data_IF_047766749132
#
_entry.id   IF_047766749132
#
_cell.length_a   1.000
_cell.length_b   1.000
_cell.length_c   1.000
_cell.angle_alpha   90.00
_cell.angle_beta   90.00
_cell.angle_gamma   90.00
#
_symmetry.space_group_name_H-M   'P 1'
#
loop_
_entity.id
_entity.type
_entity.pdbx_description
1 polymer ?
#
# COMPACT_ATOMS: atom_id res chain seq x y z
N UNK A 1 -77.47 -33.97 -80.09
CA UNK A 1 -77.82 -32.75 -80.30
C UNK A 1 -76.33 -32.35 -79.81
N UNK A 2 -75.16 -31.57 -80.28
CA UNK A 2 -74.92 -30.63 -81.56
C UNK A 2 -73.55 -30.48 -81.42
N UNK A 3 -72.95 -31.60 -82.85
CA UNK A 3 -72.15 -30.85 -83.49
C UNK A 3 -70.90 -30.37 -83.06
N UNK A 4 -69.75 -30.58 -83.57
CA UNK A 4 -69.14 -31.03 -84.81
C UNK A 4 -67.64 -31.60 -84.63
N UNK A 5 -67.41 -32.41 -85.39
CA UNK A 5 -66.09 -32.71 -86.02
C UNK A 5 -64.72 -32.53 -85.62
N UNK A 6 -63.68 -33.88 -85.02
CA UNK A 6 -63.06 -34.66 -86.27
C UNK A 6 -62.45 -33.69 -87.27
N UNK A 7 -60.96 -33.73 -87.14
CA UNK A 7 -60.04 -35.31 -87.90
C UNK A 7 -58.60 -34.90 -87.75
N UNK A 8 -57.90 -35.94 -87.94
CA UNK A 8 -56.47 -36.22 -87.28
C UNK A 8 -55.32 -35.40 -87.35
N UNK A 9 -54.06 -36.01 -87.31
CA UNK A 9 -52.83 -36.57 -87.82
C UNK A 9 -51.41 -35.60 -87.35
N UNK A 10 -50.77 -35.96 -86.86
CA UNK A 10 -48.99 -36.07 -87.32
C UNK A 10 -48.51 -34.79 -86.60
N UNK A 11 -47.44 -35.18 -85.60
CA UNK A 11 -46.68 -35.71 -85.24
C UNK A 11 -44.97 -34.70 -85.71
N UNK A 12 -44.30 -34.40 -85.03
CA UNK A 12 -42.87 -34.42 -84.92
C UNK A 12 -42.26 -32.75 -85.05
N UNK A 13 -41.60 -32.55 -84.35
CA UNK A 13 -40.24 -31.44 -84.17
C UNK A 13 -40.42 -30.07 -84.37
N UNK A 14 -39.77 -29.39 -83.91
CA UNK A 14 -38.17 -29.42 -82.82
C UNK A 14 -38.36 -27.74 -82.15
N UNK A 15 -37.42 -27.92 -81.51
CA UNK A 15 -36.36 -26.83 -80.67
C UNK A 15 -37.08 -25.82 -79.79
N UNK A 16 -36.59 -25.90 -78.81
CA UNK A 16 -36.05 -25.05 -77.26
C UNK A 16 -36.15 -23.48 -78.08
N UNK A 17 -37.05 -22.82 -76.73
CA UNK A 17 -36.33 -22.14 -76.02
C UNK A 17 -36.81 -21.16 -74.98
N UNK A 18 -36.25 -20.60 -73.90
CA UNK A 18 -36.74 -20.65 -72.98
C UNK A 18 -37.06 -21.03 -71.48
N UNK A 19 -36.82 -21.77 -70.53
CA UNK A 19 -36.30 -20.66 -69.41
C UNK A 19 -37.31 -19.28 -68.96
N UNK A 20 -37.82 -19.50 -67.80
CA UNK A 20 -37.68 -19.29 -66.13
C UNK A 20 -38.72 -19.62 -65.58
N UNK A 21 -38.19 -20.45 -64.52
CA UNK A 21 -38.50 -20.26 -63.29
C UNK A 21 -39.80 -20.96 -62.63
N UNK A 22 -38.75 -22.29 -61.99
CA UNK A 22 -39.20 -22.73 -61.01
C UNK A 22 -37.90 -22.98 -60.54
N UNK A 23 -37.08 -22.85 -59.38
CA UNK A 23 -37.26 -22.55 -58.19
C UNK A 23 -36.09 -23.69 -57.39
N UNK A 24 -34.76 -23.53 -57.40
CA UNK A 24 -33.74 -23.99 -56.86
C UNK A 24 -34.29 -24.16 -55.54
N UNK A 25 -34.83 -25.48 -55.06
CA UNK A 25 -34.34 -25.78 -53.32
C UNK A 25 -33.33 -27.13 -53.95
N UNK A 26 -31.93 -26.84 -53.40
CA UNK A 26 -31.14 -26.90 -53.75
C UNK A 26 -30.82 -27.23 -51.90
N UNK A 27 -30.79 -27.56 -51.29
CA UNK A 27 -30.41 -27.64 -49.86
C UNK A 27 -28.77 -27.40 -49.86
N UNK A 28 -28.19 -26.31 -49.94
CA UNK A 28 -26.79 -26.23 -49.49
C UNK A 28 -26.25 -27.21 -48.31
N UNK A 29 -26.29 -28.39 -48.72
CA UNK A 29 -25.53 -28.88 -47.46
C UNK A 29 -24.23 -28.27 -47.15
N UNK A 30 -23.98 -27.18 -46.12
CA UNK A 30 -22.95 -26.92 -45.82
C UNK A 30 -21.69 -27.45 -44.99
N UNK A 31 -20.81 -28.16 -45.40
CA UNK A 31 -20.06 -29.25 -44.70
C UNK A 31 -19.99 -29.15 -43.27
N UNK A 32 -19.65 -30.06 -42.41
CA UNK A 32 -19.92 -30.66 -41.06
C UNK A 32 -19.04 -29.42 -40.32
N UNK A 33 -17.99 -29.56 -41.38
CA UNK A 33 -16.54 -28.61 -40.58
C UNK A 33 -16.73 -27.17 -40.72
N UNK A 34 -17.89 -26.40 -41.33
CA UNK A 34 -18.50 -25.16 -41.52
C UNK A 34 -19.29 -24.93 -40.26
N UNK A 35 -20.33 -26.17 -39.61
CA UNK A 35 -20.60 -26.05 -38.93
C UNK A 35 -19.86 -26.21 -36.99
N UNK A 36 -19.15 -26.84 -37.21
CA UNK A 36 -17.79 -27.10 -36.08
C UNK A 36 -17.39 -25.49 -35.93
N UNK A 37 -16.67 -25.26 -37.51
CA UNK A 37 -16.14 -23.69 -36.87
C UNK A 37 -17.05 -22.87 -36.10
N UNK A 38 -18.33 -22.73 -37.15
CA UNK A 38 -19.18 -21.74 -36.51
C UNK A 38 -19.77 -22.05 -35.04
N UNK A 39 -19.76 -23.36 -34.38
CA UNK A 39 -20.18 -23.61 -33.14
C UNK A 39 -19.07 -23.11 -32.00
N UNK A 40 -17.64 -23.40 -32.37
CA UNK A 40 -16.26 -22.98 -32.25
C UNK A 40 -16.43 -20.97 -32.10
N UNK A 41 -16.79 -21.02 -33.04
CA UNK A 41 -16.82 -19.23 -32.79
C UNK A 41 -18.12 -18.66 -31.97
N UNK A 42 -19.16 -19.41 -32.23
CA UNK A 42 -19.62 -18.64 -31.24
C UNK A 42 -19.80 -18.89 -29.39
N UNK A 43 -19.03 -20.23 -29.47
CA UNK A 43 -18.19 -20.68 -28.22
C UNK A 43 -17.20 -19.78 -27.75
N UNK A 44 -16.51 -19.35 -28.26
CA UNK A 44 -15.15 -18.19 -28.33
C UNK A 44 -16.01 -16.79 -27.91
N UNK A 45 -16.53 -16.66 -28.68
CA UNK A 45 -17.78 -15.12 -28.64
C UNK A 45 -18.19 -15.13 -27.19
N UNK A 46 -19.40 -15.94 -27.37
CA UNK A 46 -19.85 -16.40 -25.99
C UNK A 46 -19.09 -16.61 -24.72
N UNK A 47 -17.99 -16.88 -24.68
CA UNK A 47 -16.80 -17.26 -23.61
C UNK A 47 -16.24 -15.82 -23.56
N UNK A 48 -16.17 -15.09 -24.58
CA UNK A 48 -15.01 -13.66 -24.77
C UNK A 48 -15.82 -12.63 -23.94
N UNK A 49 -16.96 -12.51 -24.02
CA UNK A 49 -18.68 -11.82 -23.43
C UNK A 49 -18.64 -12.35 -22.25
N UNK A 50 -18.40 -13.21 -21.95
CA UNK A 50 -18.77 -14.10 -20.14
C UNK A 50 -17.58 -12.91 -19.51
N UNK A 51 -16.34 -13.24 -20.02
CA UNK A 51 -15.24 -12.62 -19.40
C UNK A 51 -15.20 -11.56 -19.81
N UNK A 52 -15.78 -10.67 -20.63
CA UNK A 52 -15.57 -9.09 -20.86
C UNK A 52 -16.82 -8.40 -19.45
N UNK A 53 -17.91 -9.03 -19.53
CA UNK A 53 -19.07 -9.07 -18.62
C UNK A 53 -18.36 -9.12 -17.14
N UNK A 54 -17.71 -10.24 -16.62
CA UNK A 54 -17.16 -10.28 -15.32
C UNK A 54 -15.63 -9.15 -15.37
N UNK A 55 -15.41 -8.95 -16.53
CA UNK A 55 -13.95 -7.63 -16.23
C UNK A 55 -14.54 -6.28 -15.83
N UNK A 56 -15.93 -5.95 -15.60
CA UNK A 56 -16.19 -5.09 -14.73
C UNK A 56 -16.02 -4.94 -13.45
N UNK A 57 -15.19 -3.55 -13.55
CA UNK A 57 -15.10 -2.89 -12.38
C UNK A 57 -16.11 -2.57 -11.06
N UNK A 58 -16.04 -3.61 -10.11
CA UNK A 58 -17.63 -3.23 -9.50
C UNK A 58 -16.99 -1.87 -8.54
N UNK A 59 -18.01 -1.03 -8.32
CA UNK A 59 -17.75 -0.38 -7.10
C UNK A 59 -17.71 -0.50 -5.42
N UNK A 60 -16.90 0.31 -4.64
CA UNK A 60 -16.69 -0.39 -3.25
C UNK A 60 -17.71 -0.26 -2.32
N UNK A 61 -18.74 -0.99 -1.73
CA UNK A 61 -19.67 -0.96 -0.84
C UNK A 61 -19.04 0.31 0.22
N UNK A 62 -19.59 1.48 0.35
CA UNK A 62 -18.94 2.56 1.50
C UNK A 62 -19.36 1.91 2.84
N UNK A 63 -19.95 1.24 3.20
CA UNK A 63 -20.44 0.63 4.63
C UNK A 63 -19.41 -0.27 5.08
N UNK A 64 -18.59 -0.78 4.32
CA UNK A 64 -17.79 -1.28 4.56
C UNK A 64 -16.34 -0.73 4.59
N UNK A 65 -16.61 0.38 4.45
CA UNK A 65 -15.47 1.50 4.54
C UNK A 65 -15.59 2.12 6.01
N UNK A 66 -16.61 1.72 6.74
CA UNK A 66 -16.82 2.10 8.13
C UNK A 66 -16.61 3.45 8.60
N UNK A 67 -17.43 4.44 7.83
CA UNK A 67 -17.36 5.83 8.06
C UNK A 67 -17.99 6.25 8.87
N UNK A 68 -19.03 5.73 9.23
CA UNK A 68 -19.81 5.68 10.31
C UNK A 68 -18.75 6.24 11.64
N UNK A 69 -18.00 5.47 12.05
CA UNK A 69 -16.73 5.17 12.88
C UNK A 69 -16.14 6.50 13.30
N UNK A 70 -16.24 7.47 12.55
CA UNK A 70 -15.56 8.79 12.43
C UNK A 70 -15.94 9.28 13.27
N UNK A 71 -15.21 10.53 14.24
CA UNK A 71 -13.74 10.40 13.71
C UNK A 71 -12.58 9.66 14.36
N UNK A 72 -13.50 8.02 14.77
CA UNK A 72 -12.14 6.76 14.77
C UNK A 72 -11.88 6.47 13.23
N UNK A 73 -11.67 6.82 12.50
CA UNK A 73 -10.83 6.32 11.25
C UNK A 73 -10.02 7.56 10.83
N UNK A 74 -9.35 6.90 9.46
CA UNK A 74 -8.46 7.32 8.57
C UNK A 74 -8.52 8.73 8.27
N UNK A 75 -9.93 9.16 7.62
CA UNK A 75 -10.47 10.12 6.91
C UNK A 75 -11.79 9.85 6.24
N UNK A 76 -11.44 11.18 5.28
CA UNK A 76 -13.03 11.46 5.16
C UNK A 76 -12.32 12.28 3.61
N UNK A 77 -11.32 12.71 3.06
CA UNK A 77 -10.99 13.49 2.33
C UNK A 77 -11.28 12.86 0.81
N UNK A 78 -11.42 11.32 0.83
CA UNK A 78 -11.52 10.98 -0.75
C UNK A 78 -12.95 10.19 -0.63
N UNK A 79 -14.01 10.36 0.12
CA UNK A 79 -15.43 9.53 0.25
C UNK A 79 -15.75 10.17 -0.48
N UNK A 80 -15.97 11.46 -1.10
CA UNK A 80 -16.57 11.78 -2.46
C UNK A 80 -16.86 11.15 -3.41
N UNK A 81 -15.60 10.65 -3.71
CA UNK A 81 -14.97 9.79 -4.72
C UNK A 81 -15.51 8.55 -4.81
N UNK A 82 -15.97 7.93 -3.66
CA UNK A 82 -16.56 6.93 -3.16
C UNK A 82 -18.37 6.62 -2.98
N UNK A 83 -18.69 8.00 -2.87
CA UNK A 83 -19.88 8.41 -3.20
C UNK A 83 -20.37 8.37 -4.48
N UNK A 84 -19.71 8.91 -5.43
CA UNK A 84 -19.68 9.27 -7.13
C UNK A 84 -19.22 7.89 -8.02
N UNK A 85 -18.72 6.75 -7.15
CA UNK A 85 -18.43 5.60 -7.68
C UNK A 85 -17.59 5.55 -8.75
N UNK A 86 -16.54 6.69 -9.05
CA UNK A 86 -15.22 6.94 -9.19
C UNK A 86 -13.97 6.11 -8.50
N UNK A 87 -13.69 5.55 -7.75
CA UNK A 87 -13.26 4.27 -6.83
C UNK A 87 -14.00 3.22 -7.32
N UNK A 88 -13.03 2.04 -7.93
CA UNK A 88 -13.51 0.67 -8.33
C UNK A 88 -12.83 -0.62 -8.39
N UNK A 89 -12.96 -1.40 -8.10
CA UNK A 89 -11.98 -2.28 -8.07
C UNK A 89 -11.77 -3.42 -9.21
N UNK A 90 -10.43 -4.03 -9.29
CA UNK A 90 -10.59 -5.28 -10.47
C UNK A 90 -10.73 -6.51 -9.64
N UNK A 91 -11.54 -7.03 -10.92
CA UNK A 91 -12.67 -8.51 -10.33
C UNK A 91 -11.62 -9.03 -10.91
N UNK A 92 -10.30 -9.40 -11.13
CA UNK A 92 -9.55 -10.81 -12.02
C UNK A 92 -8.83 -11.33 -10.78
N UNK A 93 -9.05 -12.11 -10.52
CA UNK A 93 -8.56 -13.42 -9.86
C UNK A 93 -9.33 -14.89 -10.04
N UNK A 94 -10.12 -15.58 -11.34
CA UNK A 94 -10.39 -16.52 -11.83
C UNK A 94 -12.11 -16.39 -11.35
N UNK A 95 -13.15 -16.31 -12.17
CA UNK A 95 -14.28 -16.68 -12.47
C UNK A 95 -15.17 -16.25 -10.54
N UNK A 96 -14.53 -15.52 -9.79
CA UNK A 96 -15.58 -15.26 -8.54
C UNK A 96 -15.83 -13.37 -8.72
N UNK A 97 -16.76 -12.65 -8.74
CA UNK A 97 -17.12 -11.78 -7.82
C UNK A 97 -15.78 -11.77 -6.62
N UNK A 98 -15.22 -10.55 -6.60
CA UNK A 98 -14.47 -10.44 -4.83
C UNK A 98 -16.09 -10.60 -4.23
N UNK A 99 -15.74 -11.68 -3.79
CA UNK A 99 -16.96 -12.02 -2.56
C UNK A 99 -16.47 -11.43 -0.62
N UNK A 100 -17.21 -11.01 0.37
CA UNK A 100 -16.62 -10.20 1.27
C UNK A 100 -15.78 -11.41 1.96
N UNK A 101 -16.16 -12.66 2.15
CA UNK A 101 -15.27 -13.88 2.50
C UNK A 101 -13.77 -14.02 1.87
N UNK A 102 -13.82 -13.42 1.01
CA UNK A 102 -12.06 -13.48 0.30
C UNK A 102 -11.54 -11.80 0.94
N UNK A 103 -12.14 -10.95 1.49
CA UNK A 103 -11.24 -10.30 2.46
C UNK A 103 -11.12 -10.20 3.72
N UNK A 104 -11.82 -11.43 4.21
CA UNK A 104 -11.68 -11.59 5.65
C UNK A 104 -10.41 -13.33 5.67
N UNK A 105 -10.54 -14.23 4.13
CA UNK A 105 -9.86 -15.01 4.11
C UNK A 105 -8.46 -14.57 3.55
N UNK A 106 -7.99 -13.73 3.28
CA UNK A 106 -6.56 -13.23 2.76
C UNK A 106 -5.47 -12.70 3.69
N UNK A 107 -5.04 -14.07 4.59
CA UNK A 107 -4.38 -13.74 5.30
C UNK A 107 -2.79 -12.98 4.55
N UNK A 108 -2.11 -11.89 5.45
CA UNK A 108 -0.76 -11.74 5.75
C UNK A 108 0.06 -10.45 3.99
N UNK A 109 -0.76 -11.21 3.03
CA UNK A 109 -0.45 -10.31 1.87
C UNK A 109 -1.20 -9.63 0.70
N UNK A 110 -1.24 -8.51 0.83
CA UNK A 110 -2.25 -8.15 -0.58
C UNK A 110 -4.01 -7.90 0.12
N UNK A 111 -4.16 -7.32 0.59
CA UNK A 111 -5.58 -6.52 0.71
C UNK A 111 -5.39 -5.09 -0.37
N UNK A 112 -4.67 -5.05 -1.13
CA UNK A 112 -4.36 -3.92 -2.04
C UNK A 112 -5.40 -3.66 -3.04
N UNK A 113 -6.65 -4.00 -2.76
CA UNK A 113 -7.64 -3.92 -3.96
C UNK A 113 -6.98 -3.10 -4.74
N UNK A 114 -6.62 -3.45 -6.23
CA UNK A 114 -5.93 -2.80 -7.29
C UNK A 114 -7.40 -2.06 -8.05
N UNK A 115 -7.41 -0.62 -7.66
CA UNK A 115 -8.16 0.39 -7.96
C UNK A 115 -8.20 1.02 -9.00
N UNK A 116 -9.34 0.98 -10.00
CA UNK A 116 -8.93 2.45 -10.82
C UNK A 116 -9.68 3.73 -10.30
N UNK A 117 -8.63 5.41 -10.10
CA UNK A 117 -9.41 6.34 -9.37
C UNK A 117 -8.98 6.86 -10.52
N UNK A 118 -10.31 7.96 -11.00
CA UNK A 118 -9.48 9.16 -11.82
C UNK A 118 -9.29 8.52 -13.13
N UNK A 119 -9.17 7.31 -13.37
CA UNK A 119 -8.39 6.61 -14.79
C UNK A 119 -7.29 6.29 -14.83
N UNK A 120 -6.76 6.16 -13.52
CA UNK A 120 -5.22 6.02 -12.91
C UNK A 120 -5.53 4.54 -11.94
N UNK A 121 -4.30 3.70 -11.87
CA UNK A 121 -4.47 2.35 -10.98
C UNK A 121 -3.89 3.05 -9.73
N UNK A 122 -4.80 2.67 -8.60
CA UNK A 122 -4.91 3.25 -7.26
C UNK A 122 -4.94 2.04 -6.34
N UNK A 123 -4.51 2.54 -5.21
CA UNK A 123 -4.49 1.00 -4.01
C UNK A 123 -5.06 1.43 -2.84
N UNK A 124 -6.22 1.10 -3.31
CA UNK A 124 -6.99 0.60 -1.54
C UNK A 124 -6.78 -0.06 -0.28
N UNK A 125 -5.80 0.40 0.95
CA UNK A 125 -5.43 0.03 1.89
C UNK A 125 -6.27 0.13 3.01
N UNK A 126 -6.41 -1.07 3.74
CA UNK A 126 -6.82 -0.96 4.89
C UNK A 126 -5.95 -0.98 6.11
N UNK A 127 -5.90 0.30 6.69
CA UNK A 127 -4.71 0.22 7.44
C UNK A 127 -5.04 -0.37 9.14
N UNK A 128 -6.20 -0.70 9.62
CA UNK A 128 -5.96 -1.37 10.66
C UNK A 128 -5.11 -3.01 10.47
N UNK A 129 -4.72 -3.44 9.34
CA UNK A 129 -4.58 -5.04 9.22
C UNK A 129 -2.94 -4.82 10.42
N UNK A 130 -2.74 -5.95 10.83
CA UNK A 130 -3.43 -7.14 10.98
C UNK A 130 -4.65 -7.29 11.93
N UNK A 131 -4.67 -6.30 12.72
CA UNK A 131 -5.95 -6.06 13.82
C UNK A 131 -7.63 -5.68 13.01
N UNK A 132 -8.15 -7.00 13.48
CA UNK A 132 -9.96 -6.74 12.99
C UNK A 132 -9.73 -5.26 13.85
N UNK A 133 -11.45 -4.81 12.70
CA UNK A 133 -12.06 -3.51 12.79
C UNK A 133 -12.75 -3.73 14.53
N UNK A 134 -13.03 -4.66 14.67
CA UNK A 134 -13.41 -5.17 16.57
C UNK A 134 -11.93 -4.78 17.12
N UNK A 135 -11.28 -5.55 17.13
CA UNK A 135 -9.84 -5.29 18.19
C UNK A 135 -9.52 -3.76 18.05
N UNK A 136 -9.15 -3.00 16.89
CA UNK A 136 -9.22 -1.84 16.60
C UNK A 136 -10.58 -0.59 17.31
N UNK A 137 -11.54 -1.15 17.54
CA UNK A 137 -12.77 -0.22 18.35
C UNK A 137 -12.48 -0.65 19.47
N UNK A 138 -12.39 -1.97 20.36
CA UNK A 138 -11.56 -2.19 21.71
C UNK A 138 -10.57 -1.20 21.77
N UNK A 139 -8.86 -0.94 20.97
CA UNK A 139 -8.02 -0.65 21.46
C UNK A 139 -8.80 1.26 21.55
N UNK A 140 -9.23 1.43 20.69
CA UNK A 140 -10.30 3.11 20.94
C UNK A 140 -10.66 3.16 22.07
N UNK A 141 -11.94 2.46 22.79
CA UNK A 141 -12.11 2.47 23.67
C UNK A 141 -11.07 2.66 25.10
N UNK A 142 -9.97 1.28 24.85
CA UNK A 142 -9.38 1.48 26.24
C UNK A 142 -9.01 2.54 26.71
N UNK A 143 -8.21 3.18 25.51
CA UNK A 143 -7.43 4.88 25.23
C UNK A 143 -8.80 5.89 25.75
N UNK A 144 -9.53 5.41 26.29
CA UNK A 144 -10.81 6.33 26.94
C UNK A 144 -9.93 7.31 28.21
N UNK A 145 -9.70 8.74 28.59
CA UNK A 145 -9.85 8.97 29.79
C UNK A 145 -10.77 8.16 30.80
N UNK A 146 -10.54 7.77 31.89
CA UNK A 146 -11.53 7.84 32.57
C UNK A 146 -11.55 8.93 34.12
N UNK A 147 -10.63 10.01 34.18
CA UNK A 147 -10.39 10.85 35.32
C UNK A 147 -11.64 11.84 35.42
N UNK A 148 -11.96 11.94 33.90
CA UNK A 148 -13.69 12.93 34.47
C UNK A 148 -14.43 11.92 34.28
N UNK A 149 -14.33 10.76 35.07
CA UNK A 149 -15.75 9.98 35.51
C UNK A 149 -16.09 9.91 36.58
N UNK A 150 -16.90 10.44 37.27
CA UNK A 150 -17.48 10.28 38.86
C UNK A 150 -16.96 9.04 39.57
N UNK A 151 -16.09 9.09 40.80
CA UNK A 151 -15.84 8.15 41.16
C UNK A 151 -17.16 6.68 41.69
N UNK A 152 -16.75 5.87 41.24
CA UNK A 152 -17.45 4.73 40.98
C UNK A 152 -19.18 4.05 40.11
N UNK A 153 -18.51 5.34 38.88
CA UNK A 153 -19.27 5.44 37.75
C UNK A 153 -19.28 4.04 37.07
N UNK A 154 -19.91 3.21 36.31
CA UNK A 154 -19.59 2.50 35.10
C UNK A 154 -18.92 2.45 34.28
N UNK A 155 -18.10 1.85 33.45
CA UNK A 155 -17.66 2.51 32.20
C UNK A 155 -18.47 2.83 31.01
N UNK A 156 -18.48 4.05 30.58
CA UNK A 156 -19.77 3.83 29.54
C UNK A 156 -19.42 2.18 28.39
N UNK A 157 -20.19 2.19 27.65
CA UNK A 157 -20.44 1.66 26.67
C UNK A 157 -19.85 1.55 25.46
N UNK A 158 -18.72 0.89 25.04
CA UNK A 158 -17.80 1.22 24.21
C UNK A 158 -18.69 1.65 22.78
N UNK A 159 -18.38 2.98 22.43
CA UNK A 159 -18.70 3.39 21.32
C UNK A 159 -17.37 3.92 20.53
N UNK A 160 -17.07 3.55 19.97
CA UNK A 160 -15.65 4.84 18.98
C UNK A 160 -15.19 6.08 18.73
N UNK A 161 -16.80 6.12 17.72
CA UNK A 161 -16.51 7.87 17.52
C UNK A 161 -17.21 8.61 18.30
N UNK A 162 -17.42 7.98 19.73
CA UNK A 162 -17.90 8.71 20.87
C UNK A 162 -16.57 8.65 22.00
N UNK A 163 -15.99 7.36 21.88
CA UNK A 163 -14.66 7.38 23.27
C UNK A 163 -13.33 8.12 22.54
N UNK A 164 -13.40 7.96 21.18
CA UNK A 164 -12.22 9.25 20.45
C UNK A 164 -12.14 10.49 21.12
N UNK A 165 -13.25 11.31 21.79
CA UNK A 165 -13.40 12.32 22.24
C UNK A 165 -12.60 12.13 23.10
N UNK A 166 -11.98 11.89 24.38
CA UNK A 166 -11.96 11.89 25.64
C UNK A 166 -10.69 11.24 25.65
N UNK A 167 -9.91 11.31 24.22
CA UNK A 167 -8.38 11.07 24.11
C UNK A 167 -7.73 12.43 24.81
N UNK A 168 -8.33 12.84 24.33
CA UNK A 168 -7.81 14.71 24.53
C UNK A 168 -8.02 15.05 26.37
N UNK A 169 -7.25 16.15 26.89
CA UNK A 169 -7.54 16.45 27.73
C UNK A 169 -8.19 17.27 28.31
N UNK A 170 -9.57 17.46 28.72
CA UNK A 170 -10.32 18.80 29.02
C UNK A 170 -9.87 19.58 30.35
N UNK A 171 -8.97 20.25 30.18
CA UNK A 171 -8.46 21.33 30.92
C UNK A 171 -9.05 22.54 31.22
N UNK A 172 -10.78 22.45 31.93
CA UNK A 172 -11.64 23.08 31.92
C UNK A 172 -12.78 23.28 30.55
N UNK A 173 -14.00 24.17 31.12
CA UNK A 173 -15.13 24.32 30.35
C UNK A 173 -14.07 25.15 29.41
N UNK A 174 -14.37 23.75 28.09
CA UNK A 174 -13.91 25.08 26.72
C UNK A 174 -12.69 24.83 26.19
N UNK A 175 -12.10 24.63 27.04
CA UNK A 175 -10.53 24.84 26.78
C UNK A 175 -9.93 23.61 25.86
N UNK A 176 -9.80 24.72 24.66
CA UNK A 176 -8.94 23.66 23.72
C UNK A 176 -7.47 23.72 23.68
N UNK A 177 -7.27 23.22 24.58
CA UNK A 177 -5.17 23.02 24.85
C UNK A 177 -4.89 22.29 23.45
N UNK A 178 -3.80 23.09 22.21
CA UNK A 178 -3.89 22.51 20.96
C UNK A 178 -2.78 21.25 21.57
N UNK A 179 -3.13 20.08 20.13
CA UNK A 179 -1.99 19.40 20.18
C UNK A 179 -0.29 19.84 20.00
N UNK A 180 0.38 19.34 21.22
CA UNK A 180 2.01 19.60 21.07
C UNK A 180 2.98 18.24 21.26
N UNK A 181 4.24 18.56 20.96
CA UNK A 181 4.69 16.97 20.78
C UNK A 181 4.79 16.35 21.59
N UNK A 182 4.64 16.63 23.07
CA UNK A 182 4.61 15.98 24.27
C UNK A 182 3.23 14.97 24.39
N UNK A 183 2.25 15.49 23.79
CA UNK A 183 1.47 14.54 23.80
C UNK A 183 1.09 13.36 22.41
N UNK A 184 2.04 14.07 21.76
CA UNK A 184 1.97 12.74 20.43
C UNK A 184 3.30 12.06 20.54
N UNK A 185 4.44 12.15 21.67
CA UNK A 185 5.24 11.75 21.83
C UNK A 185 5.48 9.87 22.29
N UNK A 186 5.65 8.64 21.89
CA UNK A 186 5.31 7.33 21.66
C UNK A 186 4.15 7.41 21.57
N UNK A 187 3.63 8.09 20.91
CA UNK A 187 1.92 7.57 20.50
C UNK A 187 2.25 6.54 19.42
N UNK A 188 2.98 6.72 18.46
CA UNK A 188 3.48 5.64 17.60
C UNK A 188 5.24 5.47 17.40
N UNK A 189 5.34 4.40 17.33
CA UNK A 189 6.75 4.12 16.68
C UNK A 189 7.28 5.73 15.50
N UNK A 190 6.39 6.23 14.86
CA UNK A 190 6.91 7.53 14.16
C UNK A 190 7.31 8.43 14.94
N UNK A 191 6.11 8.54 15.88
CA UNK A 191 6.31 9.57 16.95
C UNK A 191 7.32 9.20 18.07
N UNK A 192 7.90 8.23 18.01
CA UNK A 192 8.87 8.32 19.43
C UNK A 192 9.74 9.04 19.89
N UNK A 193 10.30 10.04 18.28
CA UNK A 193 11.28 10.99 18.65
C UNK A 193 10.02 12.10 18.34
N UNK A 194 9.22 12.22 18.99
CA UNK A 194 8.60 13.86 18.41
C UNK A 194 9.12 14.94 18.59
N UNK A 195 9.05 15.85 18.08
CA UNK A 195 9.70 17.46 17.54
C UNK A 195 8.57 17.97 17.49
N UNK A 196 8.74 19.68 17.95
CA UNK A 196 7.91 20.97 17.58
C UNK A 196 7.83 20.79 16.20
N UNK A 197 9.17 20.92 15.88
CA UNK A 197 9.53 21.09 14.17
C UNK A 197 8.22 19.66 13.23
N UNK A 198 8.88 18.78 13.56
CA UNK A 198 8.13 17.39 13.29
C UNK A 198 6.35 17.27 13.14
N UNK A 199 6.04 17.95 14.32
CA UNK A 199 4.77 18.36 14.50
C UNK A 199 4.08 19.15 13.77
N UNK A 200 4.75 20.39 14.03
CA UNK A 200 4.39 21.66 12.90
C UNK A 200 4.41 20.80 11.22
N UNK A 201 5.45 20.11 11.07
CA UNK A 201 5.29 20.00 9.04
C UNK A 201 4.21 18.86 9.26
N UNK A 202 3.82 17.86 10.15
CA UNK A 202 2.69 17.25 10.23
C UNK A 202 1.37 18.17 9.91
N UNK A 203 1.06 18.81 11.15
CA UNK A 203 -0.12 20.14 10.72
C UNK A 203 -0.06 20.88 9.47
N UNK A 204 0.86 20.97 9.19
CA UNK A 204 1.11 21.96 7.71
C UNK A 204 0.14 21.06 6.60
N UNK A 205 0.78 19.60 6.51
CA UNK A 205 0.68 18.72 5.57
C UNK A 205 -0.75 17.50 5.80
N UNK A 206 -1.28 17.89 6.96
CA UNK A 206 -2.43 16.59 7.36
C UNK A 206 -3.65 17.46 6.43
N UNK A 207 -4.47 16.69 5.95
CA UNK A 207 -5.42 16.88 4.67
C UNK A 207 -6.56 15.40 4.91
N UNK A 208 -7.17 15.58 6.40
CA UNK A 208 -8.11 14.29 6.13
C UNK A 208 -9.50 14.89 6.01
N UNK A 209 -9.82 15.99 6.48
CA UNK A 209 -11.28 16.23 6.04
C UNK A 209 -12.04 16.77 4.73
N UNK A 210 -11.00 16.90 3.82
CA UNK A 210 -11.44 17.43 2.82
C UNK A 210 -10.04 17.34 1.75
N UNK A 211 -10.55 16.43 1.08
CA UNK A 211 -9.33 16.20 -0.53
C UNK A 211 -9.49 17.56 -1.63
N UNK A 212 -9.92 18.44 -1.03
CA UNK A 212 -10.14 19.62 -2.12
C UNK A 212 -8.94 20.49 -1.95
N UNK A 213 -7.78 20.39 -2.99
CA UNK A 213 -6.97 21.21 -2.66
C UNK A 213 -6.21 22.45 -2.80
N UNK A 214 -7.41 23.68 -3.32
CA UNK A 214 -7.66 24.49 -3.63
C UNK A 214 -8.39 25.08 -2.39
N UNK A 215 -8.45 24.82 -1.10
CA UNK A 215 -8.93 24.99 0.17
C UNK A 215 -7.58 25.10 0.85
N UNK A 216 -7.24 26.43 1.63
CA UNK A 216 -5.37 25.96 2.14
C UNK A 216 -5.78 24.95 3.33
N UNK A 217 -4.61 24.23 3.79
CA UNK A 217 -4.53 23.68 4.80
C UNK A 217 -5.23 24.21 6.28
N UNK A 218 -6.03 23.63 6.53
CA UNK A 218 -7.08 24.07 7.32
C UNK A 218 -6.29 25.49 8.22
N UNK A 219 -7.26 26.78 7.58
CA UNK A 219 -6.41 27.83 8.60
C UNK A 219 -7.58 27.80 9.93
N UNK A 220 -8.08 26.82 10.26
CA UNK A 220 -8.37 26.44 11.91
C UNK A 220 -8.31 24.66 11.75
N UNK A 221 -7.77 24.32 12.45
CA UNK A 221 -7.94 23.00 12.98
C UNK A 221 -8.75 23.04 13.89
N UNK A 222 -10.12 21.94 13.42
CA UNK A 222 -11.24 21.82 14.20
C UNK A 222 -10.52 20.72 15.34
N UNK A 223 -11.53 20.33 16.11
CA UNK A 223 -11.28 19.18 16.84
C UNK A 223 -11.48 18.07 16.48
N UNK A 224 -12.27 17.69 15.31
CA UNK A 224 -12.33 16.38 14.52
C UNK A 224 -11.03 16.39 13.78
N UNK A 225 -10.31 17.11 13.34
CA UNK A 225 -8.58 17.17 12.91
C UNK A 225 -8.03 16.70 13.85
N UNK A 226 -7.79 17.11 14.87
CA UNK A 226 -7.29 16.73 15.69
C UNK A 226 -7.19 15.30 16.50
N UNK A 227 -8.67 14.63 16.47
CA UNK A 227 -8.87 13.51 16.81
C UNK A 227 -8.56 12.62 15.76
N UNK A 228 -8.74 12.74 14.64
CA UNK A 228 -8.77 11.84 13.45
C UNK A 228 -6.83 11.93 13.53
N UNK A 229 -6.20 12.79 13.62
CA UNK A 229 -5.16 12.71 13.30
C UNK A 229 -3.96 12.07 14.58
N UNK A 230 -4.68 12.13 15.79
CA UNK A 230 -3.85 11.29 17.10
C UNK A 230 -4.41 9.77 16.90
N UNK A 231 -6.20 9.55 16.08
CA UNK A 231 -6.23 8.07 15.80
C UNK A 231 -5.31 6.99 14.97
N UNK A 232 -5.49 8.49 13.49
CA UNK A 232 -4.04 8.24 12.66
C UNK A 232 -2.82 7.41 13.10
N UNK A 233 -1.86 8.46 14.36
CA UNK A 233 -0.56 8.31 14.92
C UNK A 233 -0.67 7.29 15.70
N UNK A 234 -1.76 7.11 16.28
CA UNK A 234 -2.08 5.91 17.65
C UNK A 234 -2.35 4.23 17.25
N UNK A 235 -2.72 4.26 15.92
CA UNK A 235 -3.11 2.92 15.39
C UNK A 235 -2.18 2.58 14.16
N UNK A 236 -2.17 3.87 12.99
CA UNK A 236 -1.59 3.47 11.97
C UNK A 236 -1.11 4.59 11.14
N UNK A 237 0.50 4.72 11.88
CA UNK A 237 0.42 6.02 11.37
C UNK A 237 1.20 6.35 9.55
N UNK A 238 0.90 4.97 9.14
CA UNK A 238 1.50 4.96 7.73
C UNK A 238 0.96 6.32 6.73
N UNK A 239 -0.50 6.34 6.87
CA UNK A 239 -0.70 7.59 5.81
C UNK A 239 -0.69 9.46 6.45
N UNK A 240 0.00 9.41 7.55
CA UNK A 240 0.56 10.62 8.39
C UNK A 240 1.49 10.98 7.56
N UNK A 241 2.70 9.78 7.31
CA UNK A 241 3.81 9.57 7.05
C UNK A 241 4.19 9.91 5.57
N UNK A 242 3.04 9.08 5.02
CA UNK A 242 3.33 9.49 3.76
C UNK A 242 2.81 10.80 2.92
N UNK A 243 1.67 11.14 3.98
CA UNK A 243 1.37 12.59 3.51
C UNK A 243 2.79 13.87 3.81
N UNK A 244 3.13 13.25 5.14
CA UNK A 244 4.26 14.61 5.93
C UNK A 244 5.51 14.28 4.56
N UNK A 245 5.87 13.21 4.27
CA UNK A 245 6.52 12.78 3.56
C UNK A 245 6.53 12.58 2.36
N UNK A 246 6.27 13.09 1.38
CA UNK A 246 5.56 13.17 0.33
C UNK A 246 6.49 12.86 -0.85
N UNK A 247 6.32 11.47 -2.24
CA UNK A 247 7.73 11.42 -3.38
C UNK A 247 7.97 12.41 -3.90
N UNK A 248 6.97 13.59 -3.81
CA UNK A 248 7.00 14.86 -5.05
C UNK A 248 8.53 15.64 -4.34
N UNK A 249 8.85 15.51 -3.21
CA UNK A 249 9.95 15.68 -2.40
C UNK A 249 11.28 14.49 -2.55
N UNK A 250 11.16 13.72 -3.34
CA UNK A 250 11.89 12.41 -3.04
C UNK A 250 11.83 11.32 -1.98
N UNK A 251 10.97 11.33 -1.23
CA UNK A 251 10.60 10.48 -0.04
C UNK A 251 10.51 8.73 -0.68
N UNK A 252 11.09 8.21 -0.93
CA UNK A 252 10.56 6.49 -0.73
C UNK A 252 9.20 6.01 -0.74
N UNK A 253 8.07 6.97 -0.37
CA UNK A 253 6.62 6.56 -0.11
C UNK A 253 5.59 6.39 -1.01
N UNK A 254 4.84 5.93 -1.01
CA UNK A 254 3.53 5.91 -2.23
C UNK A 254 3.34 7.34 -2.25
N UNK A 255 2.77 7.99 -3.14
CA UNK A 255 1.93 9.15 -2.95
C UNK A 255 0.53 8.88 -2.47
N UNK A 256 0.34 9.39 -1.29
CA UNK A 256 -1.70 9.88 -0.84
C UNK A 256 -2.16 10.59 -1.28
N UNK A 257 -3.18 9.70 -1.98
CA UNK A 257 -4.71 10.23 -2.42
C UNK A 257 -5.41 10.79 -1.85
N UNK A 258 -6.04 9.94 -0.78
CA UNK A 258 -6.68 10.52 0.31
C UNK A 258 -7.43 9.35 1.49
N UNK A 259 -8.63 9.20 2.07
CA UNK A 259 -8.80 8.38 2.73
C UNK A 259 -10.74 8.32 2.91
N UNK A 260 -10.84 7.37 3.54
CA UNK A 260 -12.50 7.84 3.57
C UNK A 260 -12.72 6.11 4.42
N UNK A 261 -13.27 6.70 5.92
CA UNK A 261 -13.24 5.89 6.99
C UNK A 261 -12.59 5.11 7.26
N UNK A 262 -12.21 3.95 7.52
CA UNK A 262 -11.49 3.22 7.52
C UNK A 262 -10.35 2.72 6.68
N UNK A 263 -10.11 3.27 5.50
CA UNK A 263 -9.53 2.63 4.34
C UNK A 263 -8.64 3.83 3.87
N UNK A 264 -7.68 3.84 2.94
CA UNK A 264 -6.91 5.16 2.82
C UNK A 264 -6.74 4.53 1.18
N UNK A 265 -6.04 5.32 0.29
CA UNK A 265 -6.25 5.25 -1.12
C UNK A 265 -4.68 5.73 -1.48
N UNK A 266 -4.01 5.05 -2.30
CA UNK A 266 -3.02 5.72 -2.40
C UNK A 266 -2.54 5.21 -3.97
N UNK A 267 -1.65 6.11 -5.22
CA UNK A 267 -1.12 6.18 -6.42
C UNK A 267 -0.41 4.91 -6.62
N UNK A 268 -0.64 4.22 -7.68
CA UNK A 268 -0.03 3.02 -8.10
C UNK A 268 0.04 1.38 -7.46
N UNK A 269 -0.11 0.42 -8.27
CA UNK A 269 0.31 -1.07 -7.84
C UNK A 269 1.81 -0.94 -7.44
N UNK A 270 1.78 -1.01 -6.15
CA UNK A 270 3.53 -1.75 -5.84
C UNK A 270 3.25 -3.16 -4.84
N UNK A 271 3.82 -4.14 -5.94
CA UNK A 271 4.29 -5.51 -5.56
C UNK A 271 4.94 -5.43 -3.94
N UNK A 272 4.90 -5.94 -3.30
CA UNK A 272 5.66 -6.52 -2.30
C UNK A 272 6.45 -7.52 -3.04
N UNK A 273 8.08 -6.93 -2.52
CA UNK A 273 9.23 -7.77 -2.78
C UNK A 273 9.54 -9.24 -2.67
N UNK A 274 8.77 -9.82 -1.46
CA UNK A 274 8.31 -11.52 -1.27
C UNK A 274 7.95 -11.80 -3.04
N UNK A 275 7.21 -11.08 -3.22
CA UNK A 275 6.81 -11.17 -4.95
C UNK A 275 8.18 -11.91 -6.18
N UNK A 276 9.31 -11.46 -5.45
CA UNK A 276 10.21 -11.41 -6.79
C UNK A 276 11.34 -12.43 -6.51
N UNK A 277 11.44 -13.04 -5.06
CA UNK A 277 12.24 -14.31 -4.78
C UNK A 277 12.76 -14.81 -5.71
N UNK A 278 11.99 -15.61 -6.67
CA UNK A 278 11.90 -16.28 -7.55
C UNK A 278 11.86 -15.86 -9.02
N UNK A 279 12.19 -14.24 -9.31
CA UNK A 279 12.30 -13.58 -10.70
C UNK A 279 13.78 -13.81 -11.29
N UNK A 280 13.62 -13.59 -12.05
CA UNK A 280 15.24 -13.98 -13.26
C UNK A 280 16.16 -12.81 -12.61
N UNK A 281 17.32 -13.65 -12.17
CA UNK A 281 18.30 -13.07 -11.73
C UNK A 281 18.24 -11.42 -12.31
N UNK A 282 18.48 -10.99 -13.52
CA UNK A 282 18.76 -9.59 -14.11
C UNK A 282 17.27 -8.52 -13.17
N UNK A 283 16.36 -9.03 -13.35
CA UNK A 283 14.89 -8.22 -12.60
C UNK A 283 15.62 -8.42 -11.04
N UNK A 284 15.78 -9.33 -10.22
CA UNK A 284 16.36 -9.03 -9.01
C UNK A 284 17.48 -8.01 -8.50
N UNK A 285 18.42 -8.39 -9.94
CA UNK A 285 19.56 -7.60 -9.73
C UNK A 285 19.15 -5.86 -9.54
N UNK A 286 18.17 -5.68 -10.57
CA UNK A 286 17.38 -4.33 -10.60
C UNK A 286 16.53 -3.64 -9.50
N UNK A 287 15.78 -5.16 -8.98
CA UNK A 287 15.18 -4.67 -7.68
C UNK A 287 16.06 -4.57 -6.44
N UNK A 288 17.21 -5.19 -6.55
CA UNK A 288 18.37 -4.88 -5.12
C UNK A 288 19.39 -3.42 -5.46
N UNK A 289 19.02 -2.96 -6.50
CA UNK A 289 20.03 -2.03 -6.87
C UNK A 289 19.21 -0.84 -6.19
N UNK A 290 17.40 -0.97 -6.69
CA UNK A 290 16.51 0.40 -6.36
C UNK A 290 16.60 0.13 -4.66
N UNK A 291 16.37 -1.05 -3.54
CA UNK A 291 16.65 -1.71 -2.51
C UNK A 291 18.01 -0.97 -2.14
N UNK A 292 19.05 -1.05 -2.43
CA UNK A 292 20.30 -0.23 -1.47
C UNK A 292 20.76 1.22 -1.95
N UNK A 293 19.69 1.86 -2.43
CA UNK A 293 19.35 3.21 -2.92
C UNK A 293 18.51 3.50 -1.64
N UNK A 294 17.73 2.79 -1.18
CA UNK A 294 16.45 3.52 -0.39
C UNK A 294 17.51 4.32 0.86
N UNK A 295 18.68 4.01 1.92
CA UNK A 295 18.96 4.48 2.78
C UNK A 295 19.16 6.10 2.64
N UNK A 296 19.84 5.88 1.49
CA UNK A 296 20.24 7.46 1.30
C UNK A 296 18.87 9.02 0.66
N UNK A 297 17.97 7.34 0.32
CA UNK A 297 16.58 8.30 -0.13
C UNK A 297 15.34 8.64 1.12
N UNK A 298 16.03 7.80 2.41
CA UNK A 298 15.28 7.87 3.88
C UNK A 298 15.81 9.17 4.91
N UNK A 299 16.98 9.60 4.34
CA UNK A 299 17.75 10.82 4.83
C UNK A 299 17.43 12.13 4.03
N UNK A 300 16.33 13.57 4.40
CA UNK A 300 16.93 14.41 3.47
C UNK A 300 18.54 14.78 3.27
N UNK A 301 18.79 14.81 1.84
CA UNK A 301 19.65 15.78 1.60
C UNK A 301 19.59 17.10 1.43
N UNK A 302 20.50 18.20 1.52
CA UNK A 302 19.68 19.44 1.20
C UNK A 302 19.11 19.78 0.02
N UNK A 303 18.93 19.07 -0.89
CA UNK A 303 18.50 19.40 -2.18
C UNK A 303 16.71 18.94 -2.33
N UNK A 304 16.15 18.85 -1.32
CA UNK A 304 14.63 19.08 -1.28
C UNK A 304 14.12 20.31 -1.44
N UNK A 305 12.99 20.44 -1.83
CA UNK A 305 12.41 21.29 -3.11
C UNK A 305 11.43 22.30 -1.90
N UNK A 306 11.48 21.94 -0.63
CA UNK A 306 11.05 22.75 0.50
C UNK A 306 12.04 22.22 1.76
N UNK A 307 12.46 24.04 2.14
CA UNK A 307 13.22 23.82 3.37
C UNK A 307 12.54 23.23 5.06
N UNK A 308 11.28 23.29 4.45
CA UNK A 308 10.51 22.69 6.09
C UNK A 308 10.50 21.47 6.02
N UNK A 309 11.30 20.36 5.35
CA UNK A 309 11.32 19.03 5.10
C UNK A 309 12.65 19.02 4.69
N UNK A 310 13.91 19.45 5.36
CA UNK A 310 15.05 18.88 5.33
C UNK A 310 14.97 18.51 7.14
N UNK A 311 16.08 18.48 7.06
CA UNK A 311 16.86 17.88 7.97
C UNK A 311 16.28 16.55 8.64
N UNK A 312 15.40 15.66 8.16
CA UNK A 312 14.64 14.81 8.56
C UNK A 312 15.37 13.54 8.21
N UNK A 313 14.98 12.60 9.24
CA UNK A 313 15.70 11.34 8.90
C UNK A 313 14.54 10.15 8.83
N UNK A 314 14.34 9.38 8.57
CA UNK A 314 13.07 8.50 9.07
C UNK A 314 14.08 6.65 8.84
N UNK A 315 13.91 6.71 9.77
CA UNK A 315 14.36 4.90 10.48
C UNK A 315 13.82 3.78 9.92
N UNK A 316 14.29 2.67 9.57
CA UNK A 316 13.41 1.44 9.09
C UNK A 316 13.52 0.42 10.83
N UNK A 317 11.86 0.72 11.37
CA UNK A 317 11.49 -0.10 12.62
C UNK A 317 11.04 -1.76 12.03
N UNK A 318 10.23 -2.03 10.96
CA UNK A 318 10.06 -2.94 10.16
C UNK A 318 10.95 -3.17 9.06
N UNK A 319 11.60 -4.08 8.63
CA UNK A 319 12.88 -4.32 7.06
C UNK A 319 12.65 -5.83 7.12
N UNK A 320 11.02 -6.50 7.32
CA UNK A 320 10.78 -7.87 6.35
C UNK A 320 10.18 -7.22 4.61
N UNK A 321 10.11 -8.30 4.10
CA UNK A 321 10.19 -8.14 2.32
C UNK A 321 8.81 -7.94 2.47
N UNK A 322 7.59 -7.87 2.46
CA UNK A 322 6.43 -7.01 2.70
C UNK A 322 6.37 -5.84 2.95
N UNK A 323 7.60 -5.03 3.87
CA UNK A 323 7.17 -3.54 4.09
C UNK A 323 8.07 -2.85 2.61
N UNK A 324 8.59 -3.39 1.24
CA UNK A 324 9.17 -3.16 0.63
C UNK A 324 8.29 -3.37 -0.71
N UNK A 325 7.54 -2.49 -1.72
CA UNK A 325 6.84 -2.59 -2.67
C UNK A 325 7.75 -2.44 -4.05
N UNK A 326 7.60 -3.10 -5.13
CA UNK A 326 8.14 -2.87 -6.65
C UNK A 326 7.57 -2.10 -7.18
N UNK A 327 7.50 -1.17 -8.32
CA UNK A 327 7.31 -0.68 -9.67
C UNK A 327 7.66 -1.76 -10.25
N UNK A 328 6.60 -2.34 -11.14
CA UNK A 328 7.40 -3.44 -12.17
C UNK A 328 7.69 -2.56 -13.23
N UNK A 329 7.23 -1.49 -13.80
CA UNK A 329 7.80 -0.98 -14.99
C UNK A 329 9.03 -0.06 -14.77
N UNK A 330 9.26 0.23 -13.70
CA UNK A 330 10.34 1.34 -13.24
C UNK A 330 11.63 0.48 -12.16
N UNK A 331 11.05 -0.91 -11.87
CA UNK A 331 11.89 -1.13 -11.09
C UNK A 331 12.43 -0.20 -9.84
N UNK A 332 11.94 0.66 -9.40
CA UNK A 332 12.18 1.72 -8.32
C UNK A 332 11.16 1.09 -7.13
N UNK A 333 11.81 0.77 -5.87
CA UNK A 333 12.02 0.45 -4.48
C UNK A 333 11.18 1.28 -3.91
N UNK A 334 10.14 1.02 -3.24
CA UNK A 334 9.50 1.85 -2.01
C UNK A 334 9.30 1.17 -1.03
N UNK A 335 8.94 2.42 0.47
CA UNK A 335 8.34 1.24 1.82
C UNK A 335 6.85 1.54 1.60
N UNK A 336 6.51 0.15 1.54
CA UNK A 336 4.96 0.83 1.19
C UNK A 336 4.55 0.36 2.26
N UNK A 337 4.92 -0.57 3.55
CA UNK A 337 4.39 -0.24 4.95
C UNK A 337 4.92 0.76 6.24
N UNK A 338 4.99 2.33 6.36
CA UNK A 338 5.41 2.62 6.95
C UNK A 338 5.03 2.70 8.28
N UNK A 339 3.77 1.81 8.73
CA UNK A 339 3.73 2.02 10.06
C UNK A 339 4.88 2.39 11.29
N UNK A 340 5.89 1.43 10.98
CA UNK A 340 7.15 1.01 11.89
C UNK A 340 8.22 2.42 11.56
N UNK A 341 8.14 3.09 10.70
CA UNK A 341 9.35 3.94 10.67
C UNK A 341 9.22 5.09 11.76
N UNK A 342 10.42 5.12 12.27
CA UNK A 342 10.78 6.18 13.14
C UNK A 342 11.24 7.49 12.61
N UNK A 343 10.72 8.58 13.01
CA UNK A 343 10.94 10.01 12.66
C UNK A 343 12.18 10.64 13.85
N UNK A 344 13.20 11.71 13.01
CA UNK A 344 14.00 11.65 13.85
C UNK A 344 14.59 13.06 13.13
N UNK A 345 14.46 14.19 13.83
CA UNK A 345 14.52 15.65 13.04
C UNK A 345 16.33 15.40 13.71
N UNK A 346 17.01 15.80 12.75
CA UNK A 346 18.52 15.95 12.79
C UNK A 346 19.17 17.64 13.72
N UNK A 347 18.14 18.55 13.18
CA UNK A 347 18.22 20.15 13.63
C UNK A 347 17.99 20.20 15.31
N UNK A 348 17.26 18.84 16.19
CA UNK A 348 17.21 19.51 17.48
C UNK A 348 18.49 19.43 18.24
N UNK A 349 19.13 20.37 19.21
CA UNK A 349 20.14 20.90 19.77
C UNK A 349 20.50 19.78 21.30
N UNK A 350 20.03 18.83 21.57
CA UNK A 350 19.97 17.58 22.63
C UNK A 350 20.41 16.70 22.34
N UNK A 351 21.22 16.36 20.98
CA UNK A 351 21.66 15.14 20.73
C UNK A 351 23.34 15.30 20.30
N UNK A 352 23.85 14.02 21.10
CA UNK A 352 24.95 13.25 21.01
C UNK A 352 25.95 13.81 19.78
N UNK A 353 26.89 14.16 19.58
CA UNK A 353 27.31 14.59 18.22
C UNK A 353 27.94 12.99 17.47
N UNK A 354 28.07 11.80 18.15
CA UNK A 354 28.33 10.51 17.27
C UNK A 354 26.94 10.07 16.51
N UNK A 355 27.46 9.95 15.93
CA UNK A 355 26.24 8.84 15.01
C UNK A 355 25.90 7.59 15.64
N UNK A 356 24.66 7.20 15.95
CA UNK A 356 24.28 5.90 16.73
C UNK A 356 24.31 4.52 15.55
N UNK A 357 25.14 3.57 15.69
CA UNK A 357 25.57 2.66 14.73
C UNK A 357 24.97 1.58 15.69
N UNK A 358 24.11 0.76 14.39
CA UNK A 358 23.44 -0.46 15.03
C UNK A 358 24.79 -1.33 15.17
N UNK A 359 24.23 -2.48 16.33
CA UNK A 359 25.21 -3.51 16.27
C UNK A 359 25.07 -4.61 15.58
N UNK A 360 26.25 -5.08 15.33
CA UNK A 360 26.62 -6.66 14.24
C UNK A 360 25.80 -7.71 14.69
N UNK A 361 25.25 -7.99 13.43
CA UNK A 361 24.01 -8.97 13.57
C UNK A 361 24.56 -10.39 13.90
N UNK A 362 24.29 -11.40 14.43
CA UNK A 362 24.32 -12.78 15.11
C UNK A 362 23.97 -13.51 13.88
N UNK A 363 24.74 -14.41 13.66
CA UNK A 363 24.55 -15.38 12.18
C UNK A 363 22.96 -16.52 12.60
N UNK A 364 22.66 -15.94 13.96
CA UNK A 364 21.96 -17.03 14.31
C UNK A 364 20.24 -16.08 13.93
N UNK A 365 20.34 -15.28 13.72
CA UNK A 365 19.22 -14.32 13.71
C UNK A 365 19.01 -14.20 12.35
N UNK A 366 19.84 -14.52 11.13
CA UNK A 366 19.46 -14.99 9.91
C UNK A 366 18.42 -15.80 9.99
N UNK A 367 18.79 -16.58 10.55
CA UNK A 367 17.92 -18.14 10.25
C UNK A 367 16.53 -18.09 10.85
N UNK A 368 16.11 -17.60 12.12
CA UNK A 368 15.25 -17.56 13.08
C UNK A 368 13.99 -16.50 12.72
N UNK A 369 13.80 -15.52 11.21
CA UNK A 369 13.07 -14.70 11.29
C UNK A 369 13.69 -13.72 12.11
N UNK A 370 14.15 -12.51 11.73
CA UNK A 370 14.61 -11.28 12.27
C UNK A 370 14.17 -10.88 13.09
N UNK A 371 12.67 -10.48 13.09
CA UNK A 371 12.12 -9.65 13.51
C UNK A 371 10.83 -10.81 14.53
N UNK A 372 10.15 -9.79 15.59
CA UNK A 372 9.21 -10.45 16.64
C UNK A 372 7.83 -10.28 15.62
N UNK A 373 6.78 -10.96 16.23
CA UNK A 373 5.30 -10.77 15.81
C UNK A 373 4.99 -9.25 15.58
N UNK A 374 4.23 -9.18 14.71
CA UNK A 374 3.48 -7.28 14.49
C UNK A 374 2.62 -8.00 15.31
N UNK A 375 2.14 -6.97 15.86
CA UNK A 375 1.02 -6.03 17.19
C UNK A 375 -0.48 -6.41 16.20
N UNK A 376 -0.91 -7.54 16.87
CA UNK A 376 -2.91 -7.87 16.15
C UNK A 376 -3.39 -6.48 16.51
N UNK A 377 -3.08 -5.54 17.19
CA UNK A 377 -4.46 -4.80 17.43
C UNK A 377 -3.68 -3.30 16.95
N UNK A 378 -3.02 -3.00 16.01
CA UNK A 378 -2.07 -1.85 15.58
C UNK A 378 -1.34 -1.37 16.87
N UNK A 379 -0.50 -0.50 17.02
CA UNK A 379 0.24 0.07 17.99
C UNK A 379 -0.09 0.34 19.16
N UNK A 380 -1.41 -0.27 19.33
CA UNK A 380 -2.57 -0.13 20.54
C UNK A 380 -2.24 -1.16 21.57
N UNK A 381 -1.11 -0.95 22.49
CA UNK A 381 -0.44 -1.51 24.20
C UNK A 381 0.78 -0.86 24.15
N UNK A 382 0.51 -0.85 25.18
CA UNK A 382 2.03 -0.37 26.07
C UNK A 382 2.56 -1.40 26.20
N UNK A 383 3.74 -1.99 25.85
CA UNK A 383 4.98 -1.36 25.46
C UNK A 383 4.76 -1.18 23.81
N UNK A 384 4.98 0.31 23.20
CA UNK A 384 5.21 0.18 21.80
C UNK A 384 6.47 -1.06 21.28
N UNK A 385 5.67 -1.73 20.46
CA UNK A 385 6.21 -3.05 19.31
C UNK A 385 7.09 -2.80 18.24
N UNK A 386 8.12 -2.50 18.23
CA UNK A 386 8.76 -2.81 16.66
C UNK A 386 9.01 -3.86 16.34
N UNK A 387 8.97 -4.55 15.03
CA UNK A 387 8.96 -6.09 15.05
C UNK A 387 10.52 -6.21 15.00
N UNK A 388 11.11 -5.33 14.55
CA UNK A 388 12.63 -5.45 14.33
C UNK A 388 13.87 -4.24 15.31
N UNK A 389 13.06 -3.64 15.92
CA UNK A 389 13.99 -2.63 16.91
C UNK A 389 13.65 -2.16 18.26
N UNK A 390 14.28 -2.21 19.04
CA UNK A 390 14.54 -2.01 20.70
C UNK A 390 13.87 -0.72 20.80
N UNK A 391 13.46 -0.69 22.26
CA UNK A 391 13.33 0.80 22.77
C UNK A 391 14.47 1.90 22.94
N UNK A 392 15.80 0.36 23.24
CA UNK A 392 16.90 1.69 23.38
C UNK A 392 18.14 1.53 22.16
N UNK A 393 17.51 0.99 21.05
CA UNK A 393 18.14 1.41 19.75
C UNK A 393 17.39 2.73 19.21
N UNK A 394 16.14 2.73 19.21
CA UNK A 394 15.23 3.93 19.02
C UNK A 394 15.39 4.76 19.53
N UNK A 395 15.66 5.15 21.33
CA UNK A 395 16.29 6.41 22.08
C UNK A 395 17.14 6.53 21.49
N UNK A 396 18.23 5.84 20.77
CA UNK A 396 19.59 5.69 20.36
C UNK A 396 19.64 6.56 19.79
N UNK A 397 18.81 6.32 18.64
CA UNK A 397 18.79 6.80 17.10
C UNK A 397 18.10 8.62 17.36
N UNK A 398 16.65 8.37 18.42
CA UNK A 398 16.23 9.68 18.80
C UNK A 398 17.47 10.90 19.27
N UNK A 399 18.64 10.20 19.82
CA UNK A 399 19.62 11.25 20.42
C UNK A 399 20.84 11.65 19.54
N UNK A 400 20.69 11.25 18.22
CA UNK A 400 21.64 11.29 17.14
C UNK A 400 21.55 12.21 16.76
N UNK A 401 22.98 13.14 16.49
CA UNK A 401 22.51 14.57 15.56
C UNK A 401 23.22 14.49 14.45
N UNK A 402 23.10 13.24 13.80
CA UNK A 402 23.92 13.13 12.50
C UNK A 402 22.93 11.62 12.15
N UNK A 403 22.94 11.37 10.65
CA UNK A 403 22.48 10.26 9.71
C UNK A 403 23.42 8.89 10.25
N UNK A 404 22.20 8.06 10.86
CA UNK A 404 22.43 6.62 11.54
C UNK A 404 22.60 5.66 10.43
N UNK A 405 23.93 5.13 9.83
CA UNK A 405 23.86 3.79 9.28
C UNK A 405 22.84 2.69 8.89
N UNK A 406 22.07 2.86 10.61
CA UNK A 406 20.64 1.97 10.25
C UNK A 406 19.88 1.47 9.13
N UNK A 407 19.70 2.38 8.53
CA UNK A 407 19.21 1.70 7.49
C UNK A 407 19.89 1.07 6.34
N UNK A 408 21.06 1.32 6.22
CA UNK A 408 22.09 0.36 5.32
C UNK A 408 21.94 -0.88 6.07
N UNK A 409 22.30 -0.93 7.49
CA UNK A 409 21.74 -2.53 8.23
C UNK A 409 20.95 -2.98 8.01
N UNK A 410 19.77 -2.63 7.68
CA UNK A 410 18.11 -3.07 7.58
C UNK A 410 18.31 -3.14 6.15
N UNK A 411 18.42 -2.38 5.40
CA UNK A 411 18.47 -3.14 3.64
C UNK A 411 19.49 -4.32 3.50
N UNK A 412 20.63 -4.30 4.23
CA UNK A 412 21.38 -5.47 4.06
C UNK A 412 20.81 -6.79 4.73
N UNK A 413 20.60 -6.87 5.67
CA UNK A 413 19.69 -7.82 6.04
C UNK A 413 18.16 -8.26 5.22
N UNK A 414 17.58 -7.14 5.23
CA UNK A 414 16.56 -7.69 4.18
C UNK A 414 16.65 -8.66 2.95
N UNK A 415 18.27 -8.43 2.52
CA UNK A 415 18.34 -8.60 1.49
C UNK A 415 19.11 -10.31 1.50
N UNK A 416 19.67 -10.39 2.87
CA UNK A 416 20.30 -11.89 3.37
C UNK A 416 19.43 -12.52 4.17
N UNK A 417 18.15 -12.09 4.44
CA UNK A 417 17.04 -12.64 4.98
C UNK A 417 16.39 -14.04 4.47
N UNK A 418 15.75 -14.77 5.36
CA UNK A 418 15.43 -16.01 4.81
C UNK A 418 16.37 -17.08 4.06
N UNK A 419 17.32 -17.05 4.76
CA UNK A 419 18.48 -18.15 4.12
C UNK A 419 19.07 -17.16 2.73
N UNK A 420 18.91 -16.10 2.91
CA UNK A 420 19.10 -15.44 1.11
C UNK A 420 18.68 -15.47 0.00
N UNK A 421 17.28 -16.40 0.46
CA UNK A 421 16.91 -16.52 -1.08
C UNK A 421 16.53 -15.46 -2.46
N UNK A 422 16.33 -14.14 -2.14
CA UNK A 422 16.65 -13.06 -2.75
C UNK A 422 18.43 -13.47 -3.69
N UNK A 423 18.38 -13.48 -3.41
CA UNK A 423 20.46 -13.59 -3.34
C UNK A 423 20.55 -14.63 -4.44
N UNK A 424 19.96 -15.74 -4.27
CA UNK A 424 20.16 -17.09 -5.14
C UNK A 424 20.55 -16.68 -6.00
N UNK A 425 21.34 -17.67 -6.69
CA UNK A 425 22.63 -17.46 -8.15
C UNK A 425 22.82 -16.12 -8.27
N UNK A 426 22.97 -15.48 -7.48
CA UNK A 426 23.98 -14.24 -7.44
C UNK A 426 25.39 -14.00 -7.12
N UNK A 427 25.91 -12.96 -8.32
CA UNK A 427 27.73 -13.05 -7.92
C UNK A 427 27.78 -13.53 -6.78
N UNK A 428 28.97 -13.68 -5.96
CA UNK A 428 29.42 -14.58 -5.26
C UNK A 428 29.64 -13.05 -3.68
N UNK A 429 30.76 -12.55 -5.09
CA UNK A 429 31.07 -10.69 -4.48
C UNK A 429 29.98 -9.96 -3.93
N UNK A 430 28.97 -9.85 -4.39
CA UNK A 430 27.70 -9.26 -4.10
C UNK A 430 27.22 -10.07 -2.65
N UNK A 431 27.45 -11.11 -2.64
CA UNK A 431 26.72 -12.22 -1.48
C UNK A 431 27.73 -11.56 -0.29
N UNK A 432 29.63 -11.50 -0.95
CA UNK A 432 30.04 -10.79 0.07
C UNK A 432 30.14 -9.82 0.41
N UNK A 433 30.00 -8.73 -0.10
CA UNK A 433 29.59 -7.29 0.44
C UNK A 433 28.69 -7.56 0.97
N UNK A 434 27.18 -8.17 0.98
CA UNK A 434 26.21 -7.79 2.32
C UNK A 434 26.62 -8.29 3.50
N UNK A 435 27.36 -9.50 3.76
CA UNK A 435 27.38 -9.99 4.59
C UNK A 435 28.34 -9.24 5.64
N UNK A 436 29.50 -8.70 5.16
CA UNK A 436 30.56 -7.71 5.65
C UNK A 436 29.51 -6.16 6.25
N UNK A 437 28.84 -5.50 5.44
CA UNK A 437 27.98 -4.68 5.41
C UNK A 437 27.03 -5.12 7.20
N UNK A 438 26.42 -6.26 7.27
CA UNK A 438 25.86 -6.94 8.37
C UNK A 438 26.82 -6.70 9.79
N UNK A 439 28.16 -7.09 9.47
CA UNK A 439 28.79 -7.30 10.46
C UNK A 439 29.55 -6.29 11.10
N UNK A 440 30.29 -5.81 10.21
CA UNK A 440 30.77 -4.03 10.26
C UNK A 440 29.99 -2.96 10.66
N UNK A 441 30.59 -2.58 12.36
CA UNK A 441 30.08 -2.04 12.39
C UNK A 441 30.97 -0.60 12.94
N UNK A 442 31.76 -0.44 11.84
CA UNK A 442 32.85 1.10 11.28
C UNK A 442 31.69 1.90 11.49
N UNK A 443 32.30 3.53 11.48
CA UNK A 443 31.52 4.57 11.04
C UNK A 443 31.43 4.79 9.62
N UNK A 444 30.56 4.45 8.87
CA UNK A 444 30.38 4.80 7.50
C UNK A 444 31.01 3.49 6.34
N UNK A 445 31.26 2.44 7.02
CA UNK A 445 31.73 1.29 6.26
C UNK A 445 30.14 0.32 6.32
N UNK A 446 29.52 0.63 6.69
CA UNK A 446 27.94 -0.34 5.67
C UNK A 446 27.57 0.35 5.20
N UNK A 447 27.86 1.47 5.04
CA UNK A 447 27.59 2.54 2.94
C UNK A 447 28.39 2.09 2.24
N UNK A 448 29.97 2.03 2.66
CA UNK A 448 30.92 1.34 1.91
C UNK A 448 30.42 0.41 1.10
N UNK A 449 30.16 -0.82 1.87
CA UNK A 449 29.36 -2.04 1.53
C UNK A 449 28.64 -2.21 0.38
N UNK A 450 27.75 -1.33 0.43
CA UNK A 450 26.46 -1.21 -0.20
C UNK A 450 26.88 -0.47 -1.42
N UNK A 451 27.64 0.63 -1.67
CA UNK A 451 28.58 1.20 -2.50
C UNK A 451 28.93 -0.06 -3.74
N UNK A 452 29.82 -0.64 -3.32
CA UNK A 452 30.77 -1.68 -3.44
C UNK A 452 29.57 -2.82 -4.17
N UNK A 453 28.66 -2.93 -3.86
CA UNK A 453 27.48 -4.00 -3.83
C UNK A 453 26.63 -3.38 -4.75
N UNK A 454 26.23 -1.74 -5.16
CA UNK A 454 25.93 -1.28 -6.48
C UNK A 454 26.61 -1.33 -7.42
N UNK A 455 28.35 -1.10 -7.48
CA UNK A 455 29.09 -1.18 -8.58
C UNK A 455 29.39 -2.64 -9.11
N UNK A 456 29.00 -4.03 -8.62
CA UNK A 456 28.82 -5.37 -8.99
C UNK A 456 27.59 -5.42 -9.60
N UNK A 457 26.43 -5.10 -9.15
CA UNK A 457 25.18 -5.01 -9.45
C UNK A 457 24.84 -4.31 -10.69
N UNK A 458 25.65 -3.07 -11.17
CA UNK A 458 25.85 -2.21 -12.43
C UNK A 458 26.63 -2.80 -13.82
N UNK A 459 27.77 -4.23 -12.48
CA UNK A 459 28.19 -4.50 -14.18
C UNK A 459 28.05 -5.64 -14.49
N UNK A 460 27.16 -6.53 -13.63
CA UNK A 460 26.55 -7.42 -13.54
C UNK A 460 25.14 -7.37 -15.13
N UNK A 461 24.31 -6.16 -14.62
CA UNK A 461 23.30 -5.66 -15.12
C UNK A 461 23.86 -5.00 -17.33
N UNK A 462 25.14 -5.06 -16.92
CA UNK A 462 25.71 -4.48 -18.59
C UNK A 462 26.16 -5.63 -19.44
N UNK A 463 26.64 -6.91 -18.62
CA UNK A 463 26.75 -7.90 -19.65
C UNK A 463 25.58 -9.04 -19.75
#
# INVERSE_FOLDING_TARGET
>A
MTSSAIHPNVAYQTVNANEKRQQCYRTLVLSPWLYISLAGFITALTVGVYLFSQSKLTPVDIERLEVAKCPACFGQSACPAFFRGDVRLATFYGSRPIHVADLEKSGDLMAVDLGVFEKKPAVLRRLHYPASSDDVDAAVCRRQRTDDLPKGAPPPRCVPRLSIWRWMPTSGAGTADPIDADLIRGASSFAHCASPRLLALIQKRYRERSGNPHLPAQARWLRFDELTLLFNLAINPHAVIARTFPPTEGWPLPAQVGACGRATLEEGPLIPLSHFVHAPVNLRLQILRGLFQLPDRLVSNGSLTEADSADFALYLGDYRWDVFGVDVLTHDVRVIQARHLLAVDLREQVKSSAPFVAKAADPQSLLSGICGNTSMSGDVGEPLQWPCLTVEQADALCRSSSSSDHNYWAVCLTALSNAGELLRDLPPDLVFSLRECIKDAEMGARKAHIEAALEIIDLELKN
#
